data_IF_267695138203
#
_entry.id   IF_267695138203
#
_cell.length_a   1.000
_cell.length_b   1.000
_cell.length_c   1.000
_cell.angle_alpha   90.00
_cell.angle_beta   90.00
_cell.angle_gamma   90.00
#
_symmetry.space_group_name_H-M   'P 1'
#
loop_
_entity.id
_entity.type
_entity.pdbx_description
1 polymer ?
#
# COMPACT_ATOMS: atom_id res chain seq x y z
N UNK A 1 20.07 17.03 -14.23
CA UNK A 1 19.69 16.95 -12.73
C UNK A 1 18.68 15.04 -13.39
N UNK A 2 19.82 14.13 -12.84
CA UNK A 2 19.45 12.91 -13.35
C UNK A 2 18.13 12.65 -12.30
N UNK A 3 17.02 12.06 -12.09
CA UNK A 3 16.24 12.02 -11.07
C UNK A 3 16.46 10.58 -10.99
N UNK A 4 17.59 10.21 -10.61
CA UNK A 4 17.50 8.81 -10.05
C UNK A 4 16.39 8.72 -9.22
N UNK A 5 15.60 7.69 -9.96
CA UNK A 5 14.27 7.32 -9.14
C UNK A 5 15.00 6.02 -8.00
N UNK A 6 15.34 6.30 -6.68
CA UNK A 6 14.98 5.35 -5.89
C UNK A 6 13.72 5.10 -5.76
N UNK A 7 12.87 4.25 -6.55
CA UNK A 7 11.93 3.91 -6.70
C UNK A 7 11.87 2.83 -5.72
N UNK A 8 11.78 3.00 -4.46
CA UNK A 8 11.74 2.68 -3.01
C UNK A 8 10.77 1.29 -3.52
N UNK A 9 11.35 0.36 -3.80
CA UNK A 9 10.86 -1.28 -3.99
C UNK A 9 9.56 -1.30 -2.87
N UNK A 10 8.36 -0.97 -2.98
CA UNK A 10 7.76 -0.75 -1.99
C UNK A 10 7.39 -2.17 -0.85
N UNK A 11 7.61 -3.35 -1.55
CA UNK A 11 7.75 -4.72 -1.29
C UNK A 11 8.24 -4.90 -0.06
N UNK A 12 9.71 -4.07 -0.49
CA UNK A 12 10.76 -4.14 0.76
C UNK A 12 10.53 -3.08 1.57
N UNK A 13 10.08 -2.09 1.53
CA UNK A 13 9.15 -1.33 2.07
C UNK A 13 9.07 -1.52 4.07
N UNK A 14 9.05 -0.90 4.69
CA UNK A 14 8.79 -0.66 6.20
C UNK A 14 7.42 -1.05 6.23
N UNK A 15 6.88 -0.14 5.74
CA UNK A 15 5.36 0.06 5.68
C UNK A 15 4.52 -0.62 4.63
N UNK A 16 5.38 -1.96 4.30
CA UNK A 16 4.63 -2.72 3.63
C UNK A 16 3.24 -3.53 4.43
N UNK A 17 3.81 -3.84 5.53
CA UNK A 17 3.14 -4.57 6.54
C UNK A 17 2.10 -3.94 6.73
N UNK A 18 2.51 -2.81 7.19
CA UNK A 18 1.53 -1.58 7.67
C UNK A 18 0.26 -1.37 6.80
N UNK A 19 0.60 -1.22 5.60
CA UNK A 19 -0.47 -1.07 4.34
C UNK A 19 -1.59 -2.19 4.27
N UNK A 20 -0.82 -3.57 4.23
CA UNK A 20 -1.63 -4.70 4.16
C UNK A 20 -2.22 -5.17 5.62
N UNK A 21 -2.04 -4.47 6.77
CA UNK A 21 -2.39 -4.63 7.78
C UNK A 21 -3.60 -3.69 7.78
N UNK A 22 -3.94 -2.69 7.63
CA UNK A 22 -4.72 -1.33 7.91
C UNK A 22 -5.54 -1.83 6.66
N UNK A 23 -5.30 -2.45 5.33
CA UNK A 23 -6.33 -3.13 4.57
C UNK A 23 -7.22 -3.92 4.89
N UNK A 24 -6.80 -5.09 5.48
CA UNK A 24 -6.96 -5.98 5.79
C UNK A 24 -8.32 -6.21 7.04
N UNK A 25 -8.01 -5.08 8.25
CA UNK A 25 -8.86 -4.63 9.18
C UNK A 25 -9.91 -4.02 8.46
N UNK A 26 -9.47 -3.04 7.53
CA UNK A 26 -11.02 -1.87 7.25
C UNK A 26 -11.79 -3.14 6.94
N UNK A 27 -11.10 -3.94 5.84
CA UNK A 27 -12.08 -5.53 5.29
C UNK A 27 -12.61 -6.27 5.98
N UNK A 28 -12.02 -6.88 6.96
CA UNK A 28 -12.41 -7.44 8.30
C UNK A 28 -14.29 -6.60 9.17
N UNK A 29 -13.70 -4.94 8.77
CA UNK A 29 -14.81 -4.56 9.75
C UNK A 29 -16.10 -4.14 8.77
N UNK A 30 -15.33 -4.65 7.54
CA UNK A 30 -16.79 -4.88 6.21
C UNK A 30 -17.05 -3.34 6.00
N UNK A 31 -15.80 -2.11 5.81
CA UNK A 31 -15.97 -1.28 5.09
C UNK A 31 -15.83 -1.62 3.41
N UNK A 32 -16.23 -0.72 2.96
CA UNK A 32 -16.39 -0.15 1.62
C UNK A 32 -15.36 -0.37 0.98
N UNK A 33 -14.89 -1.14 0.18
CA UNK A 33 -13.56 -1.56 -1.18
C UNK A 33 -12.85 0.05 -1.06
N UNK A 34 -13.46 0.98 -1.27
CA UNK A 34 -13.03 2.27 -1.47
C UNK A 34 -12.15 3.37 0.01
N UNK A 35 -13.01 2.28 1.24
CA UNK A 35 -12.20 2.58 2.48
C UNK A 35 -11.10 2.20 2.93
N UNK A 36 -11.25 0.62 2.18
CA UNK A 36 -9.73 -0.35 2.66
C UNK A 36 -8.82 0.13 1.94
N UNK A 37 -9.16 0.53 0.83
CA UNK A 37 -7.23 0.92 -0.34
C UNK A 37 -6.84 2.42 0.61
N UNK A 38 -8.36 3.24 1.34
CA UNK A 38 -7.79 4.46 1.61
C UNK A 38 -7.05 4.07 3.17
N UNK A 39 -7.18 3.58 3.84
CA UNK A 39 -6.73 2.65 5.06
C UNK A 39 -5.16 2.53 4.86
N UNK A 40 -5.02 1.71 3.73
CA UNK A 40 -3.45 1.25 3.25
C UNK A 40 -2.77 2.52 2.72
N UNK A 41 -3.32 3.56 2.31
CA UNK A 41 -2.79 4.61 1.22
C UNK A 41 -2.33 5.65 2.68
N UNK A 42 -3.70 5.76 3.81
CA UNK A 42 -3.01 6.63 4.72
C UNK A 42 -2.24 5.71 5.91
N UNK A 43 -2.07 4.53 5.69
CA UNK A 43 -0.46 3.97 6.48
C UNK A 43 0.61 4.08 5.97
N UNK A 44 0.16 3.82 4.48
CA UNK A 44 1.50 4.15 4.07
C UNK A 44 2.14 6.01 4.01
N UNK A 45 0.96 6.92 3.92
CA UNK A 45 1.38 8.66 4.02
C UNK A 45 2.11 8.42 5.44
N UNK A 46 1.63 7.82 6.49
CA UNK A 46 1.96 8.01 7.99
C UNK A 46 3.81 7.99 8.34
N UNK A 47 4.16 6.94 7.20
CA UNK A 47 5.84 5.83 7.42
C UNK A 47 6.37 7.01 6.17
N UNK A 48 5.57 7.97 5.55
CA UNK A 48 6.31 8.82 4.18
C UNK A 48 5.55 9.56 4.03
N UNK A 49 5.48 10.50 5.48
CA UNK A 49 4.93 12.14 4.98
C UNK A 49 5.90 13.24 3.91
N UNK A 50 6.36 12.81 3.65
CA UNK A 50 7.12 13.48 2.40
C UNK A 50 6.76 13.79 0.81
N UNK A 51 6.13 11.86 0.92
CA UNK A 51 5.93 11.82 -0.46
C UNK A 51 4.19 12.47 -0.61
N UNK A 52 4.27 13.09 -1.76
CA UNK A 52 3.19 13.42 -2.23
C UNK A 52 1.96 11.94 -2.51
N UNK A 53 0.73 12.92 -2.27
CA UNK A 53 -0.83 11.92 -2.02
C UNK A 53 -0.96 11.10 -3.17
N UNK A 54 -0.42 10.84 -4.86
CA UNK A 54 -0.60 10.48 -5.67
C UNK A 54 0.59 9.21 -5.95
N UNK A 55 1.68 9.49 -5.65
CA UNK A 55 2.56 8.58 -5.31
C UNK A 55 2.67 7.69 -4.31
N UNK A 56 2.04 8.14 -2.88
CA UNK A 56 1.83 7.04 -1.60
C UNK A 56 0.77 6.20 -2.37
N UNK A 57 -0.28 7.14 -2.80
CA UNK A 57 -1.87 5.85 -3.18
C UNK A 57 -1.00 4.96 -4.51
N UNK A 58 -0.30 5.03 -5.20
CA UNK A 58 0.35 3.88 -6.26
C UNK A 58 0.77 3.14 -5.70
N UNK A 59 1.58 3.58 -4.68
CA UNK A 59 2.93 2.29 -3.59
C UNK A 59 1.64 1.45 -2.96
N UNK A 60 0.45 2.38 -2.09
CA UNK A 60 0.02 1.22 -1.34
C UNK A 60 -0.92 0.87 -1.62
N UNK A 61 -1.59 1.07 -2.96
CA UNK A 61 -2.64 -0.17 -4.52
C UNK A 61 -1.49 -0.82 -4.95
N UNK A 62 -0.35 -0.51 -5.17
CA UNK A 62 0.67 -2.19 -5.45
C UNK A 62 1.14 -3.37 -4.94
N UNK A 63 1.36 -2.59 -3.57
CA UNK A 63 1.11 -3.50 -2.50
C UNK A 63 0.19 -4.43 -2.34
N UNK A 64 -1.19 -3.78 -2.38
CA UNK A 64 -2.39 -4.47 -2.00
C UNK A 64 -3.06 -5.56 -3.12
N UNK A 65 -2.01 -4.63 -4.53
CA UNK A 65 -2.59 -5.79 -5.53
C UNK A 65 -1.92 -7.03 -5.76
N UNK A 66 -0.48 -6.91 -5.10
CA UNK A 66 0.65 -7.78 -5.54
C UNK A 66 0.25 -8.61 -4.20
N UNK A 67 0.25 -8.39 -3.22
CA UNK A 67 -0.61 -9.72 -1.65
C UNK A 67 -1.45 -10.37 -2.49
N UNK A 68 -2.62 -9.58 -3.05
CA UNK A 68 -4.10 -10.56 -3.45
C UNK A 68 -3.56 -11.46 -4.97
N UNK A 69 -2.57 -11.09 -5.77
CA UNK A 69 -1.95 -11.79 -6.37
C UNK A 69 -1.11 -13.20 -6.08
N UNK A 70 -0.52 -12.74 -5.72
CA UNK A 70 0.15 -14.07 -4.18
C UNK A 70 -0.75 -14.62 -4.22
N UNK A 71 -1.47 -14.41 -3.31
CA UNK A 71 -2.96 -15.45 -2.76
C UNK A 71 -3.74 -15.93 -3.97
N UNK A 72 -3.24 -15.75 -4.89
CA UNK A 72 -4.35 -16.42 -6.07
C UNK A 72 -3.17 -17.18 -6.81
N UNK A 73 -1.89 -17.58 -6.79
CA UNK A 73 -0.70 -18.41 -7.51
C UNK A 73 -1.06 -19.40 -6.74
N UNK A 74 -1.32 -19.38 -5.30
CA UNK A 74 -1.33 -20.55 -4.18
C UNK A 74 -2.43 -21.52 -4.12
N UNK A 75 -3.37 -21.48 -5.65
CA UNK A 75 -4.57 -22.50 -5.51
C UNK A 75 -4.52 -23.04 -6.38
#
# INVERSE_FOLDING_TARGET
MVWRGSTIDPKNDVAAAAVIEAFDLARRDGAPSVECYRAGVEAWRRIHPDQSAEYASKQAVALILAEKVSLRVDE
#
